data_IF_223876723283
#
_entry.id   IF_223876723283
#
_cell.length_a   1.000
_cell.length_b   1.000
_cell.length_c   1.000
_cell.angle_alpha   90.00
_cell.angle_beta   90.00
_cell.angle_gamma   90.00
#
_symmetry.space_group_name_H-M   'P 1'
#
loop_
_entity.id
_entity.type
_entity.pdbx_description
1 polymer ?
#
# COMPACT_ATOMS: atom_id res chain seq x y z
N UNK A 1 -67.43 -27.93 -3.83
CA UNK A 1 -66.33 -26.93 -3.40
C UNK A 1 -64.84 -27.54 -3.12
N UNK A 2 -64.05 -27.37 -4.32
CA UNK A 2 -63.12 -27.95 -4.35
C UNK A 2 -61.63 -26.82 -4.94
N UNK A 3 -60.97 -26.24 -3.85
CA UNK A 3 -59.96 -25.36 -3.66
C UNK A 3 -58.59 -25.41 -4.14
N UNK A 4 -57.81 -25.27 -5.13
CA UNK A 4 -56.30 -25.99 -5.17
C UNK A 4 -55.69 -25.41 -4.47
N UNK A 5 -54.47 -26.01 -3.97
CA UNK A 5 -53.31 -25.52 -3.01
C UNK A 5 -52.64 -25.07 -3.92
N UNK A 6 -52.43 -23.78 -4.58
CA UNK A 6 -51.65 -23.28 -5.40
C UNK A 6 -50.64 -22.08 -4.92
N UNK A 7 -51.05 -21.81 -3.99
CA UNK A 7 -50.65 -20.41 -3.04
C UNK A 7 -49.49 -20.39 -2.59
N UNK A 8 -49.45 -22.03 -1.56
CA UNK A 8 -48.19 -22.59 -1.11
C UNK A 8 -46.83 -22.27 -1.72
N UNK A 9 -46.57 -22.97 -2.87
CA UNK A 9 -45.82 -23.08 -3.80
C UNK A 9 -44.84 -22.27 -4.07
N UNK A 10 -45.69 -20.60 -4.45
CA UNK A 10 -45.42 -19.65 -4.31
C UNK A 10 -44.29 -18.86 -3.33
N UNK A 11 -44.59 -19.10 -2.20
CA UNK A 11 -44.38 -18.45 -1.25
C UNK A 11 -42.90 -18.95 -0.85
N UNK A 12 -42.74 -20.20 -0.71
CA UNK A 12 -41.45 -20.84 -0.69
C UNK A 12 -40.51 -20.57 -1.26
N UNK A 13 -40.90 -20.49 -2.92
CA UNK A 13 -39.96 -19.97 -3.72
C UNK A 13 -39.49 -18.73 -3.98
N UNK A 14 -40.26 -18.08 -3.60
CA UNK A 14 -39.82 -16.40 -3.30
C UNK A 14 -39.04 -16.33 -1.97
N UNK A 15 -39.01 -16.47 -1.12
CA UNK A 15 -38.60 -16.99 0.39
C UNK A 15 -37.06 -18.03 -0.21
N UNK A 16 -36.86 -19.03 -0.65
CA UNK A 16 -35.77 -19.21 -1.41
C UNK A 16 -35.05 -18.84 -1.90
N UNK A 17 -35.79 -17.87 -2.92
CA UNK A 17 -34.80 -17.26 -4.12
C UNK A 17 -34.25 -16.27 -3.33
N UNK A 18 -35.12 -15.54 -2.46
CA UNK A 18 -34.63 -14.15 -1.73
C UNK A 18 -33.22 -14.88 -0.79
N UNK A 19 -33.53 -16.09 -0.03
CA UNK A 19 -32.36 -16.55 0.84
C UNK A 19 -31.03 -16.72 0.23
N UNK A 20 -30.98 -17.33 -0.89
CA UNK A 20 -30.25 -17.49 -2.21
C UNK A 20 -29.20 -16.22 -2.44
N UNK A 21 -30.19 -15.00 -2.80
CA UNK A 21 -29.89 -13.97 -2.93
C UNK A 21 -28.87 -13.01 -1.86
N UNK A 22 -29.22 -12.99 -0.65
CA UNK A 22 -28.75 -12.89 0.43
C UNK A 22 -27.69 -13.33 1.07
N UNK A 23 -27.59 -15.12 1.03
CA UNK A 23 -26.30 -15.87 0.64
C UNK A 23 -25.26 -14.88 -0.26
N UNK A 24 -25.53 -15.00 -1.68
CA UNK A 24 -24.87 -14.73 -3.01
C UNK A 24 -23.83 -13.26 -2.41
N UNK A 25 -24.80 -12.28 -2.20
CA UNK A 25 -24.86 -10.99 -1.22
C UNK A 25 -23.61 -10.92 -0.24
N UNK A 26 -23.83 -11.87 0.86
CA UNK A 26 -23.03 -12.25 1.87
C UNK A 26 -21.64 -12.53 1.49
N UNK A 27 -21.27 -13.92 0.82
CA UNK A 27 -20.50 -14.47 -0.38
C UNK A 27 -19.47 -13.48 -0.81
N UNK A 28 -20.80 -12.33 -2.08
CA UNK A 28 -19.74 -11.71 -2.29
C UNK A 28 -19.16 -10.44 -1.63
N UNK A 29 -19.61 -9.78 -0.60
CA UNK A 29 -19.14 -9.02 1.03
C UNK A 29 -18.00 -10.10 1.37
N UNK A 30 -18.03 -11.24 1.32
CA UNK A 30 -16.95 -11.36 2.07
C UNK A 30 -15.53 -12.18 1.38
N UNK A 31 -15.67 -12.07 -0.12
CA UNK A 31 -14.64 -12.10 -0.46
C UNK A 31 -13.96 -10.77 -1.18
N UNK A 32 -14.50 -10.31 -0.55
CA UNK A 32 -14.49 -8.55 -0.83
C UNK A 32 -14.14 -8.09 0.61
N UNK A 33 -14.13 -8.93 1.71
CA UNK A 33 -12.84 -8.32 2.79
C UNK A 33 -11.57 -8.40 2.49
N UNK A 34 -10.61 -7.49 2.67
CA UNK A 34 -9.32 -7.62 2.97
C UNK A 34 -8.63 -8.92 3.70
N UNK A 35 -8.44 -9.67 3.29
CA UNK A 35 -7.10 -10.80 4.37
C UNK A 35 -7.23 -10.14 5.46
N UNK A 36 -7.61 -10.59 6.59
CA UNK A 36 -7.27 -10.40 8.02
C UNK A 36 -5.20 -10.06 8.39
N UNK A 37 -5.61 -8.91 8.46
CA UNK A 37 -3.91 -8.43 7.92
C UNK A 37 -3.37 -8.79 9.32
N UNK A 38 -1.60 -9.91 9.04
CA UNK A 38 -1.23 -9.93 9.61
C UNK A 38 -1.10 -9.13 11.28
N UNK A 39 -0.50 -9.54 12.69
CA UNK A 39 -0.32 -8.60 13.83
C UNK A 39 0.64 -7.73 13.73
N UNK A 40 0.20 -6.47 13.73
CA UNK A 40 0.84 -5.50 12.78
C UNK A 40 -0.27 -4.42 11.66
N UNK A 41 -1.10 -5.01 11.40
CA UNK A 41 -2.53 -4.78 10.70
C UNK A 41 -2.28 -4.39 8.79
N UNK A 42 -1.08 -4.62 8.57
CA UNK A 42 -0.61 -4.06 7.19
C UNK A 42 0.11 -5.00 6.27
N UNK A 43 0.88 -4.50 5.20
CA UNK A 43 1.43 -5.10 4.45
C UNK A 43 2.53 -5.46 4.80
N UNK A 44 3.43 -6.54 4.77
CA UNK A 44 5.05 -6.07 5.24
C UNK A 44 5.57 -5.02 4.88
N UNK A 45 6.66 -4.44 5.47
CA UNK A 45 7.17 -3.55 4.82
C UNK A 45 7.77 -3.54 3.86
N UNK A 46 7.90 -2.96 3.08
CA UNK A 46 8.30 -2.91 1.32
C UNK A 46 9.38 -1.83 1.33
N UNK A 47 10.19 -1.35 0.20
CA UNK A 47 10.50 -0.22 -0.42
C UNK A 47 9.49 1.07 -0.75
N UNK A 48 9.69 1.92 -0.59
CA UNK A 48 8.81 2.88 -0.93
C UNK A 48 8.58 2.87 -2.12
N UNK A 49 7.32 2.91 -3.06
CA UNK A 49 7.02 2.82 -4.00
C UNK A 49 6.09 3.85 -4.58
N UNK A 50 6.15 4.86 -5.00
CA UNK A 50 5.83 6.02 -5.25
C UNK A 50 5.59 6.34 -6.90
N UNK A 51 4.94 6.11 -7.71
CA UNK A 51 4.46 6.49 -9.21
C UNK A 51 4.88 8.25 -9.14
N UNK A 52 5.97 8.17 -10.61
CA UNK A 52 5.88 9.73 -11.22
C UNK A 52 5.80 9.83 -12.45
N UNK A 53 5.14 10.62 -12.72
CA UNK A 53 4.90 10.72 -14.47
C UNK A 53 6.44 11.38 -14.88
N UNK A 54 7.34 11.94 -14.53
CA UNK A 54 8.70 12.56 -14.86
C UNK A 54 9.86 12.06 -13.98
N UNK A 55 11.03 12.14 -14.72
CA UNK A 55 11.86 11.63 -14.23
C UNK A 55 12.75 12.72 -12.62
N UNK A 56 12.37 14.18 -13.63
CA UNK A 56 12.60 15.21 -12.65
C UNK A 56 11.93 15.32 -11.28
N UNK A 57 10.81 14.71 -11.25
CA UNK A 57 9.93 15.07 -10.07
C UNK A 57 10.43 13.67 -9.19
N UNK A 58 10.72 12.21 -9.86
CA UNK A 58 11.32 11.55 -8.83
C UNK A 58 12.67 12.17 -8.48
N UNK A 59 13.37 12.02 -8.98
CA UNK A 59 14.98 12.91 -8.70
C UNK A 59 14.26 13.99 -7.22
N UNK A 60 14.42 15.30 -7.55
CA UNK A 60 13.35 15.77 -6.38
C UNK A 60 12.20 15.46 -5.66
N UNK A 61 11.59 14.40 -5.47
CA UNK A 61 10.54 13.76 -4.33
C UNK A 61 9.47 14.55 -4.60
N UNK A 62 9.13 15.20 -5.38
CA UNK A 62 7.82 15.86 -5.70
C UNK A 62 6.77 15.06 -5.86
N UNK A 63 5.84 14.47 -4.38
CA UNK A 63 5.46 13.27 -4.68
C UNK A 63 3.79 14.20 -5.22
N UNK A 64 3.80 15.83 -5.06
CA UNK A 64 2.34 16.29 -5.34
C UNK A 64 2.10 16.78 -7.07
N UNK A 65 3.36 16.40 -7.33
CA UNK A 65 3.39 16.11 -9.01
C UNK A 65 2.64 15.10 -9.24
N UNK A 66 2.03 15.05 -10.45
CA UNK A 66 0.77 13.96 -10.96
C UNK A 66 0.01 13.65 -10.09
N UNK A 67 -0.67 14.60 -8.77
CA UNK A 67 -1.78 13.80 -8.15
C UNK A 67 -1.78 12.39 -7.41
N UNK A 68 -0.73 11.80 -7.70
CA UNK A 68 -0.76 10.45 -7.26
C UNK A 68 -0.84 10.44 -5.59
N UNK A 69 -0.47 11.32 -4.90
CA UNK A 69 -0.55 11.27 -3.48
C UNK A 69 -0.91 12.33 -2.29
N UNK A 70 -1.34 12.10 -1.30
CA UNK A 70 -2.18 13.19 -0.34
C UNK A 70 -1.46 12.91 1.46
N UNK A 71 -1.62 13.58 1.63
CA UNK A 71 -0.67 14.04 2.79
C UNK A 71 -1.94 13.14 4.27
N UNK A 72 -1.87 12.48 4.88
CA UNK A 72 -2.17 11.85 5.77
C UNK A 72 -2.07 12.16 7.21
N UNK A 73 -3.11 13.89 7.72
CA UNK A 73 -2.52 14.37 8.99
C UNK A 73 -3.95 14.60 9.98
N UNK A 74 -4.52 13.17 10.29
CA UNK A 74 -5.64 13.20 11.17
C UNK A 74 -5.67 14.09 12.60
N UNK A 75 -6.72 15.36 12.57
CA UNK A 75 -6.49 15.94 13.48
C UNK A 75 -7.59 15.43 14.95
N UNK A 76 -6.67 15.25 15.86
CA UNK A 76 -7.91 15.05 17.48
C UNK A 76 -9.29 15.87 17.43
N UNK A 77 -10.09 14.84 17.32
CA UNK A 77 -11.98 15.42 17.66
C UNK A 77 -12.26 14.90 18.95
N UNK A 78 -11.50 13.84 19.67
CA UNK A 78 -12.37 13.82 21.02
C UNK A 78 -10.96 12.92 22.11
N UNK A 79 -11.08 13.57 23.18
CA UNK A 79 -9.37 13.07 23.77
C UNK A 79 -10.63 12.40 24.87
N UNK A 80 -10.19 11.26 25.47
CA UNK A 80 -10.70 10.95 26.77
C UNK A 80 -9.58 10.07 27.43
N UNK A 81 -10.00 9.55 29.05
CA UNK A 81 -9.64 9.29 30.08
C UNK A 81 -9.56 7.75 29.14
N UNK A 82 -9.11 6.78 29.96
CA UNK A 82 -9.33 5.40 29.58
C UNK A 82 -8.79 4.41 28.49
N UNK A 83 -9.24 3.12 28.42
CA UNK A 83 -8.44 2.69 27.20
C UNK A 83 -8.82 3.00 25.33
N UNK A 84 -9.31 3.84 25.49
CA UNK A 84 -9.71 4.87 24.35
C UNK A 84 -9.31 5.86 24.69
N UNK A 85 -8.58 6.50 23.98
CA UNK A 85 -7.76 7.37 24.70
C UNK A 85 -7.91 9.03 23.46
N UNK A 86 -8.48 8.49 22.16
CA UNK A 86 -8.66 9.87 21.37
C UNK A 86 -8.85 9.12 20.03
N UNK A 87 -9.82 10.13 19.25
CA UNK A 87 -10.26 9.63 18.46
C UNK A 87 -9.77 11.12 17.33
N UNK A 88 -9.32 10.64 16.15
CA UNK A 88 -8.86 11.51 14.99
C UNK A 88 -9.58 11.16 14.04
N UNK A 89 -9.81 12.32 13.15
CA UNK A 89 -10.82 12.26 12.06
C UNK A 89 -9.63 13.76 10.90
N UNK A 90 -10.22 12.63 9.58
CA UNK A 90 -10.08 13.15 8.32
C UNK A 90 -10.90 13.29 7.15
N UNK A 91 -11.66 14.11 6.80
CA UNK A 91 -11.62 13.97 5.67
C UNK A 91 -10.75 14.63 3.93
N UNK A 92 -10.94 13.03 3.21
CA UNK A 92 -9.86 13.85 1.75
C UNK A 92 -10.47 13.47 0.86
N UNK A 93 -10.70 14.31 0.01
CA UNK A 93 -11.18 13.99 -1.08
C UNK A 93 -9.87 13.35 -1.96
N UNK A 94 -10.87 12.33 -2.67
CA UNK A 94 -10.84 11.45 -3.63
C UNK A 94 -11.50 11.70 -4.76
N UNK A 95 -9.76 11.59 -5.80
CA UNK A 95 -10.40 11.81 -7.15
C UNK A 95 -11.11 10.83 -7.83
N UNK A 96 -11.71 10.86 -9.23
CA UNK A 96 -12.47 9.92 -9.76
C UNK A 96 -10.65 9.37 -10.72
N UNK A 97 -10.04 9.75 -10.79
CA UNK A 97 -9.02 8.83 -11.85
C UNK A 97 -8.78 7.64 -10.80
N UNK A 98 -8.26 8.12 -9.19
CA UNK A 98 -8.05 7.00 -8.36
C UNK A 98 -9.02 5.74 -8.24
N UNK A 99 -10.16 6.08 -8.80
CA UNK A 99 -11.38 4.72 -8.61
C UNK A 99 -10.69 3.61 -9.44
N UNK A 100 -10.17 3.60 -10.06
CA UNK A 100 -10.02 2.76 -11.49
C UNK A 100 -8.42 2.30 -10.98
N UNK A 101 -7.84 2.44 -10.15
CA UNK A 101 -6.09 1.94 -9.49
C UNK A 101 -6.41 1.30 -8.54
N UNK A 102 -5.85 1.38 -7.54
CA UNK A 102 -5.12 0.58 -6.30
C UNK A 102 -4.67 2.29 -5.15
N UNK A 103 -5.31 2.04 -3.92
CA UNK A 103 -5.35 2.92 -3.10
C UNK A 103 -4.90 2.76 -1.79
N UNK A 104 -3.59 2.83 -1.58
CA UNK A 104 -2.72 2.44 -0.30
C UNK A 104 -2.87 3.57 1.01
N UNK A 105 -2.70 3.46 2.01
CA UNK A 105 -2.63 4.49 2.87
C UNK A 105 -1.32 3.90 4.02
N UNK A 106 0.08 4.64 3.82
CA UNK A 106 0.98 4.01 4.70
C UNK A 106 0.78 5.09 5.66
N UNK A 107 0.91 4.19 7.05
CA UNK A 107 1.03 5.23 8.05
C UNK A 107 1.94 5.01 8.81
N UNK A 108 3.00 5.76 9.14
CA UNK A 108 4.24 5.94 9.69
C UNK A 108 4.40 6.79 11.19
N UNK A 109 5.07 5.96 12.61
CA UNK A 109 4.86 6.02 13.73
C UNK A 109 3.47 6.64 14.49
N UNK A 110 2.44 5.87 14.24
CA UNK A 110 1.45 6.42 14.83
C UNK A 110 1.44 6.39 16.52
N UNK A 111 1.79 5.80 16.92
CA UNK A 111 2.90 6.08 18.48
C UNK A 111 2.05 5.27 19.52
N UNK A 112 0.51 4.68 19.02
CA UNK A 112 -0.23 3.84 20.21
C UNK A 112 -0.66 2.86 18.83
N UNK A 113 -1.64 1.86 20.04
CA UNK A 113 -2.20 1.00 18.97
C UNK A 113 -3.89 1.66 18.60
N UNK A 114 -4.28 1.29 17.29
CA UNK A 114 -5.45 2.25 16.95
C UNK A 114 -6.62 1.49 16.34
N UNK A 115 -7.79 1.64 16.00
CA UNK A 115 -7.99 0.49 14.83
C UNK A 115 -8.70 1.94 13.84
N UNK A 116 -8.36 1.33 12.95
CA UNK A 116 -8.64 2.56 11.48
C UNK A 116 -9.56 1.99 10.72
N UNK A 117 -10.63 3.55 10.46
CA UNK A 117 -12.15 3.46 10.00
C UNK A 117 -12.39 4.22 8.61
N UNK A 118 -12.78 4.01 7.63
CA UNK A 118 -12.68 4.81 6.46
C UNK A 118 -14.29 4.55 6.09
N UNK A 119 -15.03 5.56 5.79
CA UNK A 119 -16.82 5.40 5.53
C UNK A 119 -17.17 4.79 6.56
N UNK A 120 -17.48 5.16 7.85
CA UNK A 120 -17.67 3.82 8.90
C UNK A 120 -17.06 2.24 8.83
N UNK A 121 -16.61 1.96 7.99
CA UNK A 121 -16.09 0.90 8.22
C UNK A 121 -14.76 0.59 8.73
N UNK A 122 -14.43 -0.64 9.19
CA UNK A 122 -13.49 -0.83 9.90
C UNK A 122 -12.48 -1.52 8.68
N UNK A 123 -11.03 -1.05 8.49
CA UNK A 123 -10.21 -1.50 7.51
C UNK A 123 -9.48 -2.27 8.41
N UNK A 124 -8.58 -1.71 9.83
CA UNK A 124 -8.02 -2.66 10.26
C UNK A 124 -8.09 -2.32 11.46
N UNK A 125 -7.36 -3.03 12.58
CA UNK A 125 -6.36 -3.11 14.08
C UNK A 125 -5.83 -3.67 14.24
N UNK A 126 -4.72 -2.44 14.75
CA UNK A 126 -3.48 -2.08 14.71
C UNK A 126 -2.52 -2.00 16.01
N UNK A 127 -1.83 -3.32 16.60
CA UNK A 127 -1.63 -3.49 18.27
C UNK A 127 -0.08 -3.06 17.77
N UNK A 128 1.06 -2.53 16.94
CA UNK A 128 1.82 -2.29 17.18
C UNK A 128 1.95 -0.59 16.59
N UNK A 129 2.35 0.04 17.57
CA UNK A 129 2.62 1.25 18.20
C UNK A 129 3.40 1.86 16.60
N UNK A 130 4.77 1.13 16.63
CA UNK A 130 5.99 1.78 16.14
C UNK A 130 6.28 1.04 15.10
N UNK A 131 5.65 0.26 14.29
CA UNK A 131 6.29 -0.59 13.23
C UNK A 131 5.20 0.11 12.43
N UNK A 132 5.57 0.66 11.18
CA UNK A 132 5.27 1.56 9.83
C UNK A 132 4.21 0.35 9.28
N UNK A 133 2.70 1.04 9.30
CA UNK A 133 1.65 0.34 8.50
C UNK A 133 1.43 0.46 6.76
N UNK A 134 1.16 -0.47 6.36
CA UNK A 134 0.09 -0.04 4.87
C UNK A 134 -0.47 -0.49 4.38
N UNK A 135 -1.87 -0.09 4.42
CA UNK A 135 -3.12 -0.83 4.00
C UNK A 135 -3.86 -0.45 3.29
N UNK A 136 -4.26 -1.60 2.36
CA UNK A 136 -5.16 -0.79 0.81
C UNK A 136 -6.39 -0.51 1.29
N UNK A 137 -6.55 -0.05 0.64
CA UNK A 137 -8.11 0.63 0.42
C UNK A 137 -8.94 1.22 -0.20
N UNK A 138 -8.48 0.28 -1.42
CA UNK A 138 -9.12 -0.33 -2.22
C UNK A 138 -10.63 0.16 -2.53
N UNK A 139 -10.47 -1.40 -1.24
CA UNK A 139 -11.99 -1.74 -1.67
C UNK A 139 -13.46 -0.83 -1.13
N UNK A 140 -13.10 0.12 0.05
CA UNK A 140 -13.06 1.00 1.07
C UNK A 140 -13.37 2.34 0.44
N UNK A 141 -12.66 2.88 -0.62
CA UNK A 141 -12.75 4.11 -1.25
C UNK A 141 -13.81 4.58 -2.18
N UNK A 142 -14.22 5.34 -2.22
CA UNK A 142 -14.91 6.02 -3.00
C UNK A 142 -14.79 7.20 -3.41
N UNK A 143 -15.02 7.85 -5.00
CA UNK A 143 -15.10 8.98 -4.91
C UNK A 143 -15.45 10.50 -4.47
N UNK A 144 -15.22 11.42 -4.55
CA UNK A 144 -15.05 12.46 -3.79
C UNK A 144 -14.78 12.13 -1.93
N UNK A 145 -15.44 12.87 -0.98
CA UNK A 145 -15.33 12.67 0.46
C UNK A 145 -15.15 11.44 1.01
N UNK A 146 -13.87 11.30 1.44
CA UNK A 146 -13.85 10.36 2.49
C UNK A 146 -13.56 10.28 3.77
N UNK A 147 -14.31 10.16 4.58
CA UNK A 147 -14.30 9.94 6.01
C UNK A 147 -13.01 9.26 6.85
N UNK A 148 -12.25 8.98 7.40
CA UNK A 148 -10.84 8.49 7.76
C UNK A 148 -11.50 8.94 9.39
N UNK A 149 -11.21 8.04 10.28
CA UNK A 149 -11.69 8.10 11.60
C UNK A 149 -10.28 6.61 12.17
N UNK A 150 -9.81 7.38 13.29
CA UNK A 150 -8.63 6.41 13.78
C UNK A 150 -9.47 6.48 15.60
N UNK A 151 -9.30 5.44 15.77
CA UNK A 151 -9.79 5.25 17.40
C UNK A 151 -8.00 4.66 18.29
N UNK A 152 -7.57 5.65 18.79
CA UNK A 152 -6.51 5.36 19.28
C UNK A 152 -6.42 4.82 20.90
N UNK A 153 -5.75 3.79 21.04
CA UNK A 153 -5.96 2.97 22.51
C UNK A 153 -5.08 3.12 23.27
N UNK A 154 -5.08 2.39 24.61
CA UNK A 154 -4.20 2.81 25.65
C UNK A 154 -3.87 1.49 26.34
N UNK A 155 -4.63 0.61 25.85
CA UNK A 155 -5.12 -0.85 26.25
C UNK A 155 -4.24 -2.03 25.62
N UNK A 156 -3.60 -1.67 24.78
CA UNK A 156 -2.51 -2.42 24.17
C UNK A 156 -1.48 -3.06 24.73
N UNK A 157 -1.87 -4.82 24.94
CA UNK A 157 -0.64 -5.44 25.09
C UNK A 157 0.69 -5.59 25.15
N UNK A 158 1.17 -4.99 23.98
CA UNK A 158 2.41 -4.77 23.80
C UNK A 158 3.14 -3.34 24.84
N UNK A 159 2.56 -2.63 25.07
CA UNK A 159 2.68 -1.67 26.05
C UNK A 159 3.37 -2.18 27.55
N UNK A 160 2.43 -3.57 27.74
CA UNK A 160 2.92 -3.81 28.95
C UNK A 160 4.30 -4.76 29.12
N UNK A 161 4.89 -4.88 28.10
CA UNK A 161 5.99 -5.50 27.78
C UNK A 161 7.45 -4.55 27.55
N UNK A 162 6.76 -3.04 27.15
CA UNK A 162 7.41 -1.85 27.03
C UNK A 162 7.50 -1.14 28.04
N UNK A 163 7.45 -0.77 28.56
CA UNK A 163 7.54 0.08 29.76
C UNK A 163 7.77 1.52 29.77
N UNK A 164 8.40 1.66 28.62
CA UNK A 164 9.06 2.90 27.82
C UNK A 164 8.57 3.51 26.26
N UNK A 165 7.68 2.77 26.26
CA UNK A 165 6.76 3.26 25.41
C UNK A 165 6.17 4.89 25.35
N UNK A 166 6.52 5.71 25.03
CA UNK A 166 6.27 7.13 25.12
C UNK A 166 4.60 7.66 25.17
N UNK A 167 4.13 7.92 25.66
CA UNK A 167 2.56 8.50 25.89
C UNK A 167 2.56 9.13 24.15
N UNK A 168 1.60 8.47 23.38
CA UNK A 168 0.92 9.43 22.21
C UNK A 168 1.28 10.72 22.30
N UNK A 169 2.33 11.01 21.54
CA UNK A 169 2.63 12.15 20.73
C UNK A 169 2.14 12.33 19.25
N UNK A 170 0.90 13.12 19.09
CA UNK A 170 0.77 12.94 17.32
C UNK A 170 1.34 12.74 16.77
N UNK A 171 1.58 11.66 15.63
CA UNK A 171 2.88 11.60 14.91
C UNK A 171 2.20 10.68 14.00
N UNK A 172 1.80 10.90 13.25
CA UNK A 172 1.45 11.14 11.79
C UNK A 172 1.70 11.33 10.71
N UNK A 173 2.92 12.25 11.33
CA UNK A 173 4.23 12.46 10.21
C UNK A 173 4.56 11.57 9.34
N UNK A 174 4.92 12.30 8.02
CA UNK A 174 5.17 11.33 6.89
C UNK A 174 3.96 9.88 6.47
N UNK A 175 3.06 10.00 6.82
CA UNK A 175 1.87 9.42 6.54
C UNK A 175 0.94 9.72 5.81
N UNK A 176 0.81 9.29 4.23
CA UNK A 176 -0.01 9.66 3.24
C UNK A 176 -0.80 8.44 2.58
N UNK A 177 -1.50 9.06 1.20
CA UNK A 177 -2.12 7.99 0.82
C UNK A 177 -1.60 8.39 -0.48
N UNK A 178 -1.41 7.40 -1.33
CA UNK A 178 -1.09 7.08 -2.80
C UNK A 178 -1.62 5.84 -3.27
N UNK A 179 -2.34 6.23 -4.91
CA UNK A 179 -2.33 6.33 -6.05
C UNK A 179 -1.63 4.78 -6.47
N UNK A 180 -1.70 3.74 -7.06
CA UNK A 180 -0.87 3.23 -7.83
C UNK A 180 -1.81 2.31 -9.16
N UNK A 181 -1.43 2.36 -10.24
CA UNK A 181 -2.09 1.56 -11.40
C UNK A 181 -2.26 0.33 -11.05
N UNK A 182 -3.21 0.05 -11.87
CA UNK A 182 -3.57 -1.75 -11.48
C UNK A 182 -2.33 -2.65 -12.42
N UNK A 183 -1.55 -2.39 -12.69
CA UNK A 183 -0.29 -2.18 -13.76
C UNK A 183 0.97 -1.60 -13.09
N UNK A 184 2.03 -1.88 -11.90
CA UNK A 184 3.06 -1.70 -11.32
C UNK A 184 4.20 -1.76 -10.61
N UNK A 185 4.78 -1.75 -9.97
CA UNK A 185 5.85 -2.03 -9.47
C UNK A 185 5.65 -2.03 -8.36
N UNK A 186 5.54 -3.50 -7.91
CA UNK A 186 4.89 -3.85 -6.13
C UNK A 186 6.17 -4.13 -5.26
N UNK A 187 7.60 -4.23 -5.55
CA UNK A 187 9.01 -3.61 -4.14
C UNK A 187 9.81 -4.12 -5.65
N UNK A 188 11.16 -3.41 -5.32
CA UNK A 188 12.30 -3.78 -6.04
C UNK A 188 13.44 -4.03 -4.66
N UNK A 189 14.53 -4.56 -5.28
CA UNK A 189 15.53 -4.68 -4.50
C UNK A 189 16.59 -4.70 -5.19
N UNK A 190 18.29 -3.76 -4.70
CA UNK A 190 19.03 -3.74 -5.46
C UNK A 190 20.39 -3.79 -4.58
N UNK A 191 20.83 -5.13 -4.92
CA UNK A 191 22.11 -5.75 -4.64
C UNK A 191 23.43 -5.26 -4.91
N UNK A 192 24.49 -4.98 -4.53
CA UNK A 192 25.90 -4.76 -5.10
C UNK A 192 26.61 -6.28 -5.05
N UNK A 193 26.87 -6.60 -6.28
CA UNK A 193 27.62 -7.67 -6.42
C UNK A 193 29.32 -7.54 -6.44
N UNK A 194 29.74 -7.57 -5.32
CA UNK A 194 31.13 -7.34 -5.02
C UNK A 194 31.79 -8.17 -5.84
N UNK A 195 33.22 -7.28 -6.94
CA UNK A 195 33.84 -7.55 -7.54
C UNK A 195 35.21 -8.19 -6.51
N UNK A 196 35.63 -9.43 -6.52
CA UNK A 196 36.61 -9.62 -5.83
C UNK A 196 37.82 -9.55 -6.49
N UNK A 197 37.71 -9.52 -7.44
CA UNK A 197 39.54 -9.17 -8.50
C UNK A 197 39.47 -7.66 -8.64
N UNK A 198 39.44 -7.18 -8.21
CA UNK A 198 39.42 -5.57 -8.33
C UNK A 198 39.48 -4.61 -9.66
N UNK A 199 38.60 -5.15 -10.39
CA UNK A 199 38.18 -4.87 -11.67
C UNK A 199 37.88 -3.49 -11.84
N UNK A 200 37.91 -2.64 -12.36
CA UNK A 200 37.10 -1.46 -12.53
C UNK A 200 35.70 -1.39 -12.89
N UNK A 201 34.64 -2.22 -12.61
CA UNK A 201 33.55 -2.47 -12.76
C UNK A 201 32.77 -3.14 -11.43
N UNK A 202 31.67 -2.63 -11.25
CA UNK A 202 30.68 -3.37 -10.57
C UNK A 202 29.19 -3.40 -11.18
N UNK A 203 29.06 -4.88 -10.78
CA UNK A 203 27.67 -5.60 -11.16
C UNK A 203 26.50 -5.13 -10.53
N UNK A 204 25.53 -4.68 -10.39
CA UNK A 204 24.36 -4.99 -9.47
C UNK A 204 23.76 -6.18 -9.94
N UNK A 205 22.72 -6.65 -8.87
CA UNK A 205 21.34 -7.21 -8.77
C UNK A 205 20.66 -6.55 -8.59
N UNK A 206 19.74 -6.30 -9.67
CA UNK A 206 18.58 -5.33 -9.72
C UNK A 206 17.26 -6.58 -9.83
N UNK A 207 16.34 -6.36 -8.77
CA UNK A 207 14.96 -7.40 -8.45
C UNK A 207 13.68 -5.88 -8.62
N UNK A 208 12.91 -6.42 -9.78
CA UNK A 208 11.86 -5.72 -9.57
C UNK A 208 10.80 -7.01 -9.68
N UNK A 209 9.63 -6.75 -8.41
CA UNK A 209 8.02 -7.39 -8.33
C UNK A 209 7.62 -6.34 -8.97
N UNK A 210 6.71 -7.16 -10.32
CA UNK A 210 5.91 -5.87 -11.01
C UNK A 210 4.47 -7.08 -10.37
N UNK A 211 3.38 -6.14 -10.72
CA UNK A 211 2.02 -6.68 -10.21
C UNK A 211 1.16 -6.64 -11.30
N UNK A 212 0.32 -7.21 -11.52
CA UNK A 212 -1.45 -7.47 -12.43
C UNK A 212 -2.59 -7.23 -11.33
N UNK A 213 -3.14 -6.48 -11.01
CA UNK A 213 -4.61 -6.23 -10.37
C UNK A 213 -5.64 -6.29 -11.48
N UNK A 214 -5.75 -6.31 -12.34
CA UNK A 214 -6.38 -6.74 -13.69
C UNK A 214 -6.95 -8.09 -13.64
N UNK A 215 -8.07 -8.99 -14.30
CA UNK A 215 -8.91 -10.41 -13.45
C UNK A 215 -8.27 -10.71 -14.98
N UNK A 216 -7.45 -10.37 -15.67
CA UNK A 216 -7.28 -11.05 -16.86
C UNK A 216 -4.97 -10.69 -17.40
N UNK A 217 -4.57 -11.18 -18.11
CA UNK A 217 -2.91 -11.14 -18.31
C UNK A 217 -2.81 -9.92 -19.15
N UNK A 218 -1.96 -9.51 -18.93
CA UNK A 218 -1.21 -8.21 -19.40
C UNK A 218 -0.04 -8.05 -19.58
N UNK A 219 0.29 -7.81 -20.99
CA UNK A 219 1.53 -7.47 -21.37
C UNK A 219 2.09 -6.27 -20.45
N UNK A 220 3.68 -6.33 -20.37
CA UNK A 220 4.35 -4.86 -19.43
C UNK A 220 5.71 -4.91 -19.87
N UNK A 221 6.24 -3.94 -20.14
CA UNK A 221 7.55 -4.11 -20.35
C UNK A 221 8.41 -2.79 -19.36
N UNK A 222 8.94 -3.99 -18.69
CA UNK A 222 9.66 -3.83 -17.22
C UNK A 222 11.52 -2.67 -17.34
N UNK A 223 11.96 -2.07 -16.65
CA UNK A 223 13.29 -1.45 -17.05
C UNK A 223 13.67 -0.57 -16.18
N UNK A 224 15.03 -0.48 -16.18
CA UNK A 224 15.48 0.32 -15.69
C UNK A 224 16.57 1.07 -16.44
N UNK A 225 17.25 2.61 -16.16
CA UNK A 225 17.89 3.37 -16.22
C UNK A 225 18.97 3.74 -15.20
N UNK A 226 20.07 3.60 -15.21
CA UNK A 226 21.34 4.02 -14.48
C UNK A 226 22.19 5.18 -14.72
N UNK A 227 21.82 6.26 -14.09
CA UNK A 227 22.62 7.49 -14.51
C UNK A 227 23.70 8.23 -12.97
N UNK A 228 24.53 8.79 -13.72
CA UNK A 228 26.17 9.50 -13.15
C UNK A 228 25.37 10.01 -11.89
N UNK A 229 25.46 11.02 -11.00
CA UNK A 229 25.27 12.27 -10.55
C UNK A 229 24.94 13.18 -11.08
N UNK A 230 25.99 13.14 -12.37
CA UNK A 230 26.01 14.52 -13.18
C UNK A 230 24.84 14.32 -13.90
N UNK A 231 23.61 13.59 -13.85
CA UNK A 231 22.83 13.14 -15.36
C UNK A 231 23.16 12.47 -15.96
N UNK A 232 24.07 11.99 -16.44
CA UNK A 232 24.60 11.15 -17.56
C UNK A 232 24.24 9.46 -17.90
N UNK A 233 23.47 9.11 -18.43
CA UNK A 233 22.97 7.79 -18.43
C UNK A 233 24.48 6.50 -18.87
N UNK A 234 24.48 5.89 -17.94
CA UNK A 234 25.77 5.27 -18.00
C UNK A 234 24.81 3.63 -18.88
N UNK A 235 23.75 3.16 -17.84
CA UNK A 235 22.98 1.57 -18.15
C UNK A 235 21.94 1.66 -18.50
N UNK A 236 21.45 0.89 -19.46
CA UNK A 236 19.79 0.69 -19.49
C UNK A 236 19.58 -0.36 -19.47
N UNK A 237 18.33 -1.08 -19.63
CA UNK A 237 17.97 -2.13 -20.18
C UNK A 237 16.14 -2.38 -19.99
N UNK A 238 15.48 -2.93 -20.51
CA UNK A 238 14.45 -3.60 -20.69
C UNK A 238 13.84 -4.85 -21.49
N UNK A 239 12.48 -5.20 -20.38
CA UNK A 239 12.20 -6.66 -21.17
C UNK A 239 10.72 -6.69 -21.12
N UNK A 240 10.08 -7.17 -22.28
CA UNK A 240 8.58 -7.27 -21.81
C UNK A 240 8.36 -9.04 -21.20
N UNK A 241 7.20 -8.84 -20.54
CA UNK A 241 6.74 -9.47 -19.58
C UNK A 241 5.26 -9.94 -19.91
N UNK A 242 4.54 -10.94 -19.64
CA UNK A 242 3.48 -11.25 -19.67
C UNK A 242 2.99 -11.77 -18.22
N UNK A 243 1.81 -10.97 -17.27
CA UNK A 243 1.90 -10.92 -15.87
C UNK A 243 0.12 -11.71 -15.75
N UNK A 244 -0.07 -13.08 -15.37
CA UNK A 244 -1.64 -13.96 -15.39
C UNK A 244 -2.28 -12.59 -14.41
N UNK A 245 -3.38 -12.31 -14.51
CA UNK A 245 -4.29 -11.19 -14.06
C UNK A 245 -4.30 -11.93 -12.34
N UNK A 246 -4.39 -10.57 -11.30
CA UNK A 246 -4.30 -10.98 -9.86
C UNK A 246 -3.19 -11.28 -9.46
N UNK A 247 -1.94 -11.32 -9.96
CA UNK A 247 -0.70 -11.60 -9.81
C UNK A 247 0.31 -10.79 -9.68
N UNK A 248 1.59 -11.39 -9.40
CA UNK A 248 2.91 -10.97 -9.26
C UNK A 248 3.87 -11.29 -9.99
N UNK A 249 4.92 -10.86 -10.80
CA UNK A 249 5.70 -11.96 -11.39
C UNK A 249 7.11 -10.87 -11.14
N UNK A 250 8.65 -11.65 -11.26
CA UNK A 250 9.67 -10.96 -11.13
C UNK A 250 10.29 -10.95 -12.15
N UNK A 251 10.95 -9.80 -12.94
CA UNK A 251 11.89 -9.53 -13.52
C UNK A 251 13.44 -9.35 -12.58
N UNK A 252 14.72 -9.87 -13.28
CA UNK A 252 15.96 -9.70 -12.65
C UNK A 252 16.73 -9.12 -14.07
N UNK A 253 17.44 -8.38 -13.47
CA UNK A 253 18.45 -7.36 -14.20
C UNK A 253 20.01 -7.62 -13.37
N UNK A 254 21.06 -7.70 -14.32
CA UNK A 254 22.46 -7.76 -13.76
C UNK A 254 23.11 -6.84 -14.40
N UNK A 255 23.10 -5.22 -14.41
CA UNK A 255 23.49 -4.21 -14.75
C UNK A 255 25.11 -3.90 -14.40
N UNK A 256 26.00 -4.25 -15.69
CA UNK A 256 27.20 -3.74 -15.90
C UNK A 256 27.62 -2.27 -15.31
N UNK A 257 28.39 -1.42 -14.15
CA UNK A 257 28.89 -0.08 -14.31
C UNK A 257 29.69 -0.26 -14.52
N UNK A 258 30.49 0.23 -15.17
CA UNK A 258 32.03 0.65 -16.04
C UNK A 258 32.52 2.02 -14.95
N UNK A 259 33.83 2.31 -15.16
CA UNK A 259 34.65 2.95 -13.87
C UNK A 259 33.99 3.16 -12.36
N UNK A 260 33.81 2.69 -12.06
CA UNK A 260 33.35 2.32 -10.61
C UNK A 260 34.03 2.67 -9.11
N UNK A 261 36.10 3.04 -10.12
CA UNK A 261 36.53 3.69 -9.32
C UNK A 261 36.62 5.62 -9.32
N UNK A 262 35.74 5.60 -9.84
CA UNK A 262 35.16 7.25 -10.12
C UNK A 262 34.14 7.82 -9.19
N UNK A 263 33.48 7.09 -8.88
CA UNK A 263 32.28 7.13 -8.40
C UNK A 263 31.76 6.22 -6.81
N UNK A 264 33.27 5.55 -6.92
CA UNK A 264 33.23 5.00 -4.99
C UNK A 264 33.00 5.93 -4.48
N UNK A 265 32.19 5.73 -3.36
CA UNK A 265 31.49 6.10 -2.22
C UNK A 265 32.96 5.74 -1.02
N UNK A 266 33.55 6.67 -0.66
CA UNK A 266 34.53 6.66 0.49
C UNK A 266 33.81 7.78 1.63
N UNK A 267 33.77 7.03 3.18
CA UNK A 267 33.58 7.63 4.51
C UNK A 267 33.98 8.97 4.61
N UNK A 268 35.66 8.82 4.11
CA UNK A 268 36.02 10.12 3.93
C UNK A 268 36.14 11.21 2.89
N UNK A 269 35.75 10.85 1.98
CA UNK A 269 35.12 11.31 0.79
C UNK A 269 33.87 12.19 1.13
N UNK A 270 33.66 13.91 1.73
CA UNK A 270 32.84 14.55 1.27
C UNK A 270 31.85 15.18 0.67
N UNK A 271 31.53 13.92 -0.50
CA UNK A 271 31.20 14.34 -1.75
C UNK A 271 29.35 13.80 -1.53
#
# INVERSE_FOLDING_TARGET
DYTPPYTMKRTILTAALAACALSATAQIMEERNPVPMTPGGGRVYRTEVVPYDARHDAEARNREAGGYWKAFEPEVTIATEGPLHAVLEQEIEIPFAWTDGMVYLHVENPGSAYSLWLNDRQVAEVSDPLTPAEFDLTPFIREGANDFKLLMRNDNPARQLDAAAPVVRKSFENSYLYYQNKRSIADFEIGLVPDSLGRDFGMLDLKIVTQNAYNYEEPVTVGYDIYSPQGKLLEFNMTEITIPGRSTDTVRFSPFIYHTYKNKWEAESKT
#
